data_IF_800270451322
#
_entry.id   IF_800270451322
#
_cell.length_a   1.000
_cell.length_b   1.000
_cell.length_c   1.000
_cell.angle_alpha   90.00
_cell.angle_beta   90.00
_cell.angle_gamma   90.00
#
_symmetry.space_group_name_H-M   'P 1'
#
loop_
_entity.id
_entity.type
_entity.pdbx_description
1 polymer ?
#
# COMPACT_ATOMS: atom_id res chain seq x y z
N UNK A 1 7.51 8.83 -2.74
CA UNK A 1 8.63 10.13 -2.53
C UNK A 1 9.25 10.43 -3.82
N UNK A 2 9.67 11.48 -3.90
CA UNK A 2 10.01 11.96 -5.83
C UNK A 2 11.22 12.40 -5.16
N UNK A 3 12.17 12.33 -6.00
CA UNK A 3 13.47 12.85 -5.89
C UNK A 3 14.19 14.12 -5.29
N UNK A 4 13.54 15.40 -5.96
CA UNK A 4 12.86 16.72 -5.52
C UNK A 4 12.34 16.56 -4.22
N UNK A 5 11.85 15.94 -3.36
CA UNK A 5 11.63 16.16 -1.63
C UNK A 5 12.39 15.46 -0.99
N UNK A 6 13.09 14.56 -1.60
CA UNK A 6 15.00 13.56 -0.47
C UNK A 6 15.38 14.62 -0.68
N UNK A 7 16.34 14.65 -1.91
CA UNK A 7 17.80 14.59 -2.21
C UNK A 7 17.88 15.90 -1.23
N UNK A 8 17.24 16.94 -1.08
CA UNK A 8 17.65 18.15 -0.92
C UNK A 8 17.86 18.11 0.93
N UNK A 9 17.19 17.24 1.43
CA UNK A 9 17.15 16.40 3.20
C UNK A 9 18.30 15.60 3.43
N UNK A 10 18.50 14.69 2.48
CA UNK A 10 19.50 13.95 2.37
C UNK A 10 20.89 14.17 3.36
N UNK A 11 21.54 15.45 3.02
CA UNK A 11 22.44 15.68 4.05
C UNK A 11 22.04 16.46 5.15
N UNK A 12 21.16 16.71 5.47
CA UNK A 12 20.53 17.65 6.39
C UNK A 12 19.79 16.42 7.36
N UNK A 13 20.05 15.50 8.08
CA UNK A 13 19.05 14.49 9.09
C UNK A 13 18.49 15.53 10.29
N UNK A 14 17.56 15.22 10.34
CA UNK A 14 17.05 16.49 11.76
C UNK A 14 16.38 14.75 12.78
N UNK A 15 17.26 14.72 13.95
CA UNK A 15 16.90 14.00 14.81
C UNK A 15 16.19 14.45 15.90
N UNK A 16 14.47 14.49 15.74
CA UNK A 16 13.81 14.89 17.11
C UNK A 16 13.27 13.73 17.49
N UNK A 17 12.87 14.03 18.78
CA UNK A 17 12.99 13.05 20.05
C UNK A 17 11.61 12.91 19.84
N UNK A 18 10.00 13.33 19.34
CA UNK A 18 8.89 13.63 19.01
C UNK A 18 9.24 12.51 17.61
N UNK A 19 9.60 12.80 17.35
CA UNK A 19 10.19 11.63 15.78
C UNK A 19 10.46 9.94 16.50
N UNK A 20 11.72 10.20 17.02
CA UNK A 20 12.06 9.34 17.65
C UNK A 20 10.73 7.92 17.76
N UNK A 21 10.22 8.92 18.87
CA UNK A 21 9.30 8.44 19.79
C UNK A 21 7.61 7.62 18.65
N UNK A 22 7.44 8.05 18.11
CA UNK A 22 7.09 7.66 16.66
C UNK A 22 7.84 6.55 15.82
N UNK A 23 8.46 7.34 15.68
CA UNK A 23 9.12 5.88 14.96
C UNK A 23 9.39 4.42 15.81
N UNK A 24 9.68 4.62 16.86
CA UNK A 24 9.64 3.57 17.82
C UNK A 24 8.15 2.61 17.74
N UNK A 25 6.98 3.77 18.00
CA UNK A 25 5.75 3.25 17.81
C UNK A 25 5.43 2.01 16.57
N UNK A 26 5.91 3.25 15.39
CA UNK A 26 5.44 2.40 13.79
C UNK A 26 6.45 1.29 14.12
N UNK A 27 7.74 1.13 14.38
CA UNK A 27 8.48 0.30 14.28
C UNK A 27 7.72 -1.23 14.98
N UNK A 28 7.41 -0.64 16.42
CA UNK A 28 6.53 -2.45 16.80
C UNK A 28 5.28 -2.70 16.55
N UNK A 29 4.91 -1.47 16.26
CA UNK A 29 3.12 -1.81 15.64
C UNK A 29 3.16 -2.48 13.88
N UNK A 30 4.27 -1.89 13.30
CA UNK A 30 4.21 -2.87 11.95
C UNK A 30 5.35 -3.90 12.08
N UNK A 31 5.89 -4.26 13.18
CA UNK A 31 5.86 -5.71 13.10
C UNK A 31 4.58 -6.38 13.79
N UNK A 32 4.14 -5.58 14.55
CA UNK A 32 2.99 -6.85 15.23
C UNK A 32 2.02 -6.95 13.99
N UNK A 33 1.90 -5.91 12.88
CA UNK A 33 1.24 -6.07 12.27
C UNK A 33 1.09 -7.26 10.90
N UNK A 34 3.01 -7.28 10.70
CA UNK A 34 3.18 -8.48 9.72
C UNK A 34 3.38 -9.42 10.12
N UNK A 35 4.49 -9.72 11.45
CA UNK A 35 5.05 -11.07 12.11
C UNK A 35 3.50 -11.56 12.73
N UNK A 36 2.65 -11.02 13.37
CA UNK A 36 1.88 -11.33 14.24
C UNK A 36 0.31 -11.14 13.37
N UNK A 37 0.05 -10.59 12.71
CA UNK A 37 -1.79 -10.51 12.12
C UNK A 37 -1.50 -11.01 10.88
N UNK A 38 -0.55 -10.58 9.71
CA UNK A 38 -0.44 -11.29 8.48
C UNK A 38 0.14 -12.69 8.26
N UNK A 39 1.03 -12.94 8.75
CA UNK A 39 1.90 -14.27 9.31
C UNK A 39 0.68 -15.32 9.44
N UNK A 40 0.18 -14.58 10.67
CA UNK A 40 -1.14 -15.71 10.94
C UNK A 40 -2.27 -16.22 10.54
N UNK A 41 -2.85 -14.86 9.58
CA UNK A 41 -3.54 -14.91 8.76
C UNK A 41 -3.29 -15.81 7.32
N UNK A 42 -2.27 -15.44 7.37
CA UNK A 42 -1.64 -16.47 6.10
C UNK A 42 -1.68 -17.83 6.47
N UNK A 43 -1.10 -18.22 7.54
CA UNK A 43 -1.04 -19.75 7.85
C UNK A 43 -2.39 -20.42 8.28
N UNK A 44 -3.33 -19.44 8.53
CA UNK A 44 -4.83 -19.78 8.11
C UNK A 44 -4.99 -19.89 6.68
N UNK A 45 -5.32 -19.36 5.96
CA UNK A 45 -5.80 -19.26 4.81
C UNK A 45 -5.02 -19.87 3.36
N UNK A 46 -3.61 -20.07 3.81
CA UNK A 46 -2.77 -20.93 2.61
C UNK A 46 -3.38 -21.99 2.15
N UNK A 47 -3.95 -23.11 3.36
CA UNK A 47 -4.04 -24.46 2.97
C UNK A 47 -5.69 -24.56 1.34
N UNK A 48 -6.23 -22.96 1.62
CA UNK A 48 -7.63 -22.79 0.96
C UNK A 48 -6.76 -22.56 -0.45
N UNK A 49 -5.96 -22.12 -0.83
CA UNK A 49 -5.84 -21.84 -2.13
C UNK A 49 -4.92 -23.15 -2.71
N UNK A 50 -4.27 -23.98 -1.82
CA UNK A 50 -3.74 -25.42 -2.42
C UNK A 50 -4.62 -26.19 -2.43
N UNK A 51 -5.84 -26.56 -1.80
CA UNK A 51 -6.94 -27.56 -1.72
C UNK A 51 -8.05 -26.69 -1.81
N UNK A 52 -8.49 -26.35 -2.92
CA UNK A 52 -10.07 -25.28 -2.69
C UNK A 52 -11.02 -26.72 -2.83
N UNK A 53 -10.82 -27.74 -4.12
CA UNK A 53 -11.89 -28.83 -3.60
C UNK A 53 -12.41 -29.22 -2.58
N UNK A 54 -11.54 -29.44 -1.43
CA UNK A 54 -11.51 -30.10 -0.29
C UNK A 54 -12.48 -28.97 0.80
N UNK A 55 -12.66 -27.64 0.51
CA UNK A 55 -13.68 -26.61 1.22
C UNK A 55 -14.64 -26.38 0.57
N UNK A 56 -15.91 -26.08 1.31
CA UNK A 56 -16.99 -26.05 1.63
C UNK A 56 -16.73 -24.35 0.49
N UNK A 57 -17.64 -23.55 -0.44
CA UNK A 57 -17.58 -22.44 -1.26
C UNK A 57 -17.49 -21.38 0.15
N UNK A 58 -18.27 -22.04 1.46
CA UNK A 58 -18.30 -20.42 2.46
C UNK A 58 -16.31 -20.37 3.00
N UNK A 59 -16.11 -21.31 3.02
CA UNK A 59 -14.81 -21.54 3.52
C UNK A 59 -13.69 -20.24 2.18
N UNK A 60 -14.10 -20.60 1.13
CA UNK A 60 -13.55 -19.82 0.11
C UNK A 60 -13.59 -18.29 0.59
N UNK A 61 -14.72 -18.04 0.28
CA UNK A 61 -15.30 -17.07 0.11
C UNK A 61 -14.31 -16.27 1.63
N UNK A 62 -14.40 -16.68 2.93
CA UNK A 62 -13.62 -16.53 4.31
C UNK A 62 -12.58 -16.36 3.69
N UNK A 63 -11.75 -17.10 3.42
CA UNK A 63 -10.08 -16.97 2.16
C UNK A 63 -9.93 -15.84 1.59
N UNK A 64 -11.04 -15.70 1.09
CA UNK A 64 -10.79 -14.46 0.47
C UNK A 64 -10.85 -13.29 1.23
N UNK A 65 -12.36 -12.91 1.82
CA UNK A 65 -11.57 -12.05 2.93
C UNK A 65 -10.20 -11.78 3.96
N UNK A 66 -9.90 -13.04 4.79
CA UNK A 66 -8.49 -12.98 5.06
C UNK A 66 -7.51 -12.74 4.57
N UNK A 67 -7.38 -12.46 3.19
CA UNK A 67 -6.28 -12.65 1.73
C UNK A 67 -6.36 -10.92 2.10
N UNK A 68 -7.71 -10.04 2.02
CA UNK A 68 -7.70 -8.73 1.84
C UNK A 68 -6.41 -8.17 3.26
N UNK A 69 -7.14 -8.78 4.27
CA UNK A 69 -6.52 -8.21 5.33
C UNK A 69 -5.15 -8.35 6.08
N UNK A 70 -4.71 -9.78 5.26
CA UNK A 70 -3.18 -10.34 4.82
C UNK A 70 -2.32 -9.19 4.14
N UNK A 71 -3.02 -8.83 2.82
CA UNK A 71 -2.46 -8.28 2.14
C UNK A 71 -2.35 -6.86 2.70
N UNK A 72 -3.10 -6.48 3.34
CA UNK A 72 -3.01 -5.29 3.94
C UNK A 72 -2.20 -5.02 5.32
N UNK A 73 -2.46 -5.85 6.12
CA UNK A 73 -1.46 -5.75 7.22
C UNK A 73 0.50 -6.08 6.88
N UNK A 74 0.12 -6.81 6.26
CA UNK A 74 2.01 -7.35 5.40
C UNK A 74 2.49 -5.87 5.13
N UNK A 75 1.69 -5.38 3.98
CA UNK A 75 2.05 -3.88 3.30
C UNK A 75 2.71 -3.08 4.37
N UNK A 76 1.18 -2.71 4.73
CA UNK A 76 1.11 -1.47 6.04
C UNK A 76 2.21 -2.12 7.05
N UNK A 77 2.20 -2.78 7.50
CA UNK A 77 2.82 -3.39 8.57
C UNK A 77 4.65 -3.00 8.41
N UNK A 78 5.31 -3.69 6.50
CA UNK A 78 6.67 -3.17 6.06
C UNK A 78 6.68 -1.50 6.19
N UNK A 79 5.58 -0.98 5.69
CA UNK A 79 5.79 0.60 5.37
C UNK A 79 5.98 1.38 6.75
N UNK A 80 5.00 0.78 7.75
CA UNK A 80 5.31 0.89 9.08
C UNK A 80 6.77 1.34 9.62
N UNK A 81 7.14 0.10 9.49
CA UNK A 81 8.74 -0.70 10.10
C UNK A 81 9.55 0.59 9.37
N UNK A 82 9.74 0.72 7.84
CA UNK A 82 10.40 1.56 7.11
C UNK A 82 10.36 3.05 7.40
N UNK A 83 8.74 3.78 7.44
CA UNK A 83 8.92 5.19 7.94
C UNK A 83 9.53 5.09 10.21
N UNK A 84 9.34 4.29 10.27
CA UNK A 84 9.70 3.87 11.98
C UNK A 84 11.43 4.36 12.08
N UNK A 85 11.69 3.27 11.16
CA UNK A 85 13.31 3.13 10.45
C UNK A 85 13.66 5.01 9.90
N UNK A 86 12.82 5.36 9.38
CA UNK A 86 13.41 6.60 8.38
C UNK A 86 13.17 7.50 9.60
N UNK A 87 12.18 7.90 10.96
CA UNK A 87 12.55 8.34 11.99
C UNK A 87 13.39 8.40 12.51
N UNK A 88 13.61 7.23 12.67
CA UNK A 88 14.93 7.31 13.55
C UNK A 88 16.00 7.39 12.99
N UNK A 89 16.24 7.76 11.89
CA UNK A 89 17.71 8.33 11.02
C UNK A 89 17.72 9.63 10.74
N UNK A 90 16.46 10.42 11.70
CA UNK A 90 15.73 11.72 11.16
C UNK A 90 15.71 12.16 9.25
N UNK A 91 15.19 11.33 9.87
CA UNK A 91 14.13 11.37 7.80
C UNK A 91 12.87 10.98 8.07
N UNK A 92 12.00 11.73 7.39
CA UNK A 92 10.43 11.87 7.10
C UNK A 92 9.92 11.31 5.79
N UNK A 93 9.58 9.70 5.69
CA UNK A 93 9.02 9.51 4.51
C UNK A 93 7.70 9.34 4.70
N UNK A 94 6.96 9.23 3.47
CA UNK A 94 5.53 9.62 3.43
C UNK A 94 4.33 8.52 3.67
N UNK A 95 3.55 8.54 4.25
CA UNK A 95 2.60 7.18 5.03
C UNK A 95 1.98 6.73 3.39
N UNK A 96 1.67 5.39 3.70
CA UNK A 96 1.50 4.46 2.41
C UNK A 96 0.03 3.81 2.60
N UNK A 97 -0.44 3.93 3.72
CA UNK A 97 -2.10 3.34 4.02
C UNK A 97 -2.42 4.52 5.14
N UNK A 98 -3.77 4.83 4.79
CA UNK A 98 -4.87 5.74 5.77
C UNK A 98 -5.79 4.99 6.00
N UNK A 99 -6.39 4.39 6.29
CA UNK A 99 -7.31 3.61 6.81
C UNK A 99 -8.30 3.41 5.72
N UNK A 100 -7.81 2.91 4.53
CA UNK A 100 -8.63 2.63 3.20
C UNK A 100 -9.84 1.99 3.69
N UNK A 101 -10.13 0.93 3.97
CA UNK A 101 -11.37 -0.04 3.89
C UNK A 101 -12.95 1.45 4.80
N UNK A 102 -12.09 2.33 5.63
CA UNK A 102 -12.80 3.37 5.65
C UNK A 102 -13.52 4.66 4.66
N UNK A 103 -12.80 4.35 3.61
CA UNK A 103 -13.42 4.73 2.34
C UNK A 103 -14.59 4.86 1.66
N UNK A 104 -15.14 6.07 1.67
CA UNK A 104 -16.69 6.07 0.75
C UNK A 104 -17.03 5.46 -0.32
N UNK A 105 -15.68 6.06 -0.78
CA UNK A 105 -15.61 5.90 -2.28
C UNK A 105 -14.57 5.00 -3.29
N UNK A 106 -14.05 4.71 -4.12
CA UNK A 106 -12.92 3.99 -4.86
C UNK A 106 -11.80 5.36 -4.82
N UNK A 107 -12.48 6.38 -5.65
CA UNK A 107 -11.39 7.50 -5.54
C UNK A 107 -10.60 7.81 -4.25
N UNK A 108 -11.49 7.72 -3.25
CA UNK A 108 -10.62 8.06 -2.04
C UNK A 108 -10.09 6.95 -1.23
N UNK A 109 -10.74 5.65 -1.94
CA UNK A 109 -9.53 4.09 -1.86
C UNK A 109 -8.36 4.29 -1.72
N UNK A 110 -7.95 4.79 -3.46
CA UNK A 110 -6.59 4.91 -4.05
C UNK A 110 -6.34 6.02 -3.91
N UNK A 111 -6.89 6.98 -2.88
CA UNK A 111 -6.29 8.33 -2.13
C UNK A 111 -5.42 7.56 -0.40
N UNK A 112 -6.20 6.16 -0.11
CA UNK A 112 -5.35 6.13 1.07
C UNK A 112 -5.04 4.78 0.82
N UNK A 113 -5.12 4.08 -0.05
CA UNK A 113 -3.82 2.98 -0.57
C UNK A 113 -3.02 2.90 -1.07
N UNK A 114 -1.89 2.37 -0.52
CA UNK A 114 -0.45 2.68 -1.86
C UNK A 114 -0.59 4.28 -2.07
N UNK A 115 -0.53 5.01 -1.32
CA UNK A 115 -0.98 6.06 -1.27
C UNK A 115 0.82 7.03 -2.27
N UNK A 116 1.28 6.16 -1.90
CA UNK A 116 2.83 6.79 -2.61
C UNK A 116 3.27 6.21 -4.15
N UNK A 117 2.63 4.78 -4.43
CA UNK A 117 2.76 4.40 -5.86
C UNK A 117 1.43 5.02 -6.54
N UNK A 118 0.03 5.19 -5.83
CA UNK A 118 -0.78 5.19 -6.47
C UNK A 118 -1.00 7.36 -6.93
N UNK A 119 -0.06 7.94 -6.37
CA UNK A 119 0.08 8.96 -6.45
C UNK A 119 1.46 9.26 -7.92
N UNK A 120 1.95 8.18 -7.62
CA UNK A 120 3.37 8.33 -9.14
C UNK A 120 2.42 7.55 -10.32
N UNK A 121 1.62 6.27 -10.24
CA UNK A 121 0.81 6.30 -10.97
C UNK A 121 -0.31 7.67 -11.68
N UNK A 122 -0.69 8.02 -10.86
CA UNK A 122 -1.37 9.55 -11.18
C UNK A 122 -0.44 10.68 -11.84
N UNK A 123 0.71 10.93 -11.06
CA UNK A 123 1.36 12.19 -12.03
C UNK A 123 2.78 11.56 -12.90
N UNK A 124 2.65 10.43 -13.44
CA UNK A 124 3.38 9.60 -14.48
C UNK A 124 2.89 9.27 -15.25
N UNK A 125 1.46 8.53 -14.97
CA UNK A 125 1.34 8.53 -16.40
C UNK A 125 -0.25 8.73 -16.52
N UNK A 126 -1.18 9.00 -15.69
CA UNK A 126 -2.62 9.48 -15.43
C UNK A 126 -2.68 10.63 -16.32
N UNK A 127 -1.86 12.13 -15.77
CA UNK A 127 -1.64 13.08 -15.91
C UNK A 127 -1.16 13.11 -17.31
N UNK A 128 0.08 12.83 -17.67
CA UNK A 128 0.43 12.45 -18.97
C UNK A 128 -0.58 12.22 -20.41
N UNK A 129 -1.26 10.92 -19.83
CA UNK A 129 -1.94 10.59 -20.89
C UNK A 129 -3.23 11.93 -21.46
N UNK A 130 -3.25 12.59 -20.26
CA UNK A 130 -4.62 13.95 -20.66
C UNK A 130 -5.31 13.81 -19.53
N UNK A 131 -4.82 13.01 -18.49
CA UNK A 131 -5.90 12.76 -17.38
C UNK A 131 -7.18 13.25 -17.33
N UNK A 132 -8.35 13.99 -16.57
CA UNK A 132 -9.30 13.82 -16.67
C UNK A 132 -9.97 15.39 -18.04
N UNK A 133 -9.45 15.39 -18.52
CA UNK A 133 -9.60 16.72 -19.26
C UNK A 133 -10.30 16.95 -20.69
N UNK A 134 -10.47 15.33 -21.46
CA UNK A 134 -10.43 15.32 -22.89
C UNK A 134 -12.05 14.01 -22.66
N UNK A 135 -13.25 14.99 -21.52
CA UNK A 135 -13.87 14.20 -21.57
C UNK A 135 -14.02 12.90 -20.59
N UNK A 136 -15.52 12.09 -19.97
CA UNK A 136 -15.76 10.97 -19.47
C UNK A 136 -15.06 9.93 -20.36
N UNK A 137 -15.28 9.81 -21.61
CA UNK A 137 -15.18 8.37 -22.02
C UNK A 137 -13.07 8.46 -22.24
N UNK A 138 -12.79 9.29 -22.65
CA UNK A 138 -11.43 9.45 -22.33
C UNK A 138 -10.65 9.07 -20.44
N UNK A 139 -10.99 10.06 -20.34
CA UNK A 139 -10.88 9.90 -18.76
C UNK A 139 -11.05 8.87 -18.33
N UNK A 140 -11.69 7.76 -18.60
CA UNK A 140 -12.24 6.33 -18.40
C UNK A 140 -11.12 5.13 -19.03
N UNK A 141 -10.64 5.55 -19.92
CA UNK A 141 -9.82 5.32 -20.75
C UNK A 141 -8.17 5.24 -20.10
N UNK A 142 -7.84 6.40 -19.96
CA UNK A 142 -6.84 6.85 -19.58
C UNK A 142 -6.82 6.20 -17.65
N UNK A 143 -7.94 6.01 -17.31
CA UNK A 143 -7.81 5.20 -16.03
C UNK A 143 -7.42 3.76 -15.85
N UNK A 144 -8.18 3.64 -17.14
CA UNK A 144 -8.01 1.64 -17.56
C UNK A 144 -6.47 1.14 -17.67
N UNK A 145 -6.13 2.24 -18.60
CA UNK A 145 -4.32 2.82 -18.85
C UNK A 145 -3.83 2.21 -17.79
N UNK A 146 -3.62 3.33 -16.80
CA UNK A 146 -2.78 3.34 -16.07
C UNK A 146 -3.21 2.41 -14.68
N UNK A 147 -4.49 1.79 -14.78
CA UNK A 147 -4.43 0.51 -13.61
C UNK A 147 -3.73 -0.57 -14.18
N UNK A 148 -3.93 -0.65 -16.03
CA UNK A 148 -3.26 -2.16 -16.21
C UNK A 148 -2.10 -1.91 -16.28
N UNK A 149 -0.95 -0.68 -16.74
CA UNK A 149 0.10 -0.56 -16.09
C UNK A 149 0.70 -0.81 -15.01
N UNK A 150 -0.39 0.03 -13.93
CA UNK A 150 0.10 -0.78 -12.80
C UNK A 150 0.39 -2.12 -12.25
N UNK A 151 -0.75 -2.56 -12.70
CA UNK A 151 -0.94 -4.44 -12.90
C UNK A 151 0.07 -5.26 -13.20
N UNK A 152 0.82 -4.65 -14.41
CA UNK A 152 1.74 -5.50 -15.26
C UNK A 152 3.14 -5.12 -14.77
N UNK A 153 3.14 -3.62 -13.92
CA UNK A 153 4.65 -3.31 -13.23
C UNK A 153 4.33 -4.69 -11.82
N UNK A 154 3.44 -5.15 -11.55
CA UNK A 154 3.39 -6.07 -10.31
C UNK A 154 3.68 -7.38 -10.78
N UNK A 155 4.22 -7.20 -11.93
CA UNK A 155 4.59 -8.92 -12.72
C UNK A 155 3.00 -9.77 -13.42
N UNK A 156 3.35 -9.78 -14.55
CA UNK A 156 2.53 -11.32 -15.26
C UNK A 156 3.06 -12.55 -14.34
N UNK A 157 2.70 -12.96 -13.59
CA UNK A 157 2.97 -14.24 -12.88
C UNK A 157 2.15 -15.17 -13.63
N UNK A 158 2.75 -15.97 -14.61
CA UNK A 158 2.06 -17.03 -15.29
C UNK A 158 2.39 -18.30 -14.27
#
# INVERSE_FOLDING_TARGET
MRSTDFLPKLNFPEIDKQRMKQGIFLLIFGLFKKSVLADSISGIISPLYLEPDQYHSASVYIGAFGFICQVYCDFSGYTDIARGCAFLLGYEIPENFKGPFLSTSFREFWGRWHITLSSWLRDYIYIPLGGSRKGELRSQWNMFLTMCLGGLWHGANT
#
